data_IF_227986049087
#
_entry.id   IF_227986049087
#
_cell.length_a   1.000
_cell.length_b   1.000
_cell.length_c   1.000
_cell.angle_alpha   90.00
_cell.angle_beta   90.00
_cell.angle_gamma   90.00
#
_symmetry.space_group_name_H-M   'P 1'
#
loop_
_entity.id
_entity.type
_entity.pdbx_description
1 polymer ?
#
# COMPACT_ATOMS: atom_id res chain seq x y z
N UNK A 1 17.87 6.96 25.52
CA UNK A 1 17.64 7.86 24.12
C UNK A 1 16.53 7.14 23.49
N UNK A 2 15.71 8.13 23.01
CA UNK A 2 14.84 7.56 22.15
C UNK A 2 15.51 7.11 20.93
N UNK A 3 14.45 6.07 19.90
CA UNK A 3 15.15 5.59 19.04
C UNK A 3 14.65 6.21 17.57
N UNK A 4 15.04 6.84 16.67
CA UNK A 4 14.60 7.27 14.98
C UNK A 4 14.29 6.01 14.78
N UNK A 5 12.64 5.99 13.82
CA UNK A 5 12.29 5.08 13.34
C UNK A 5 11.88 6.08 11.84
N UNK A 6 11.68 4.95 11.00
CA UNK A 6 10.86 5.43 9.66
C UNK A 6 9.62 4.16 9.63
N UNK A 7 9.11 5.18 8.99
CA UNK A 7 7.70 5.15 8.69
C UNK A 7 7.69 4.59 7.11
N UNK A 8 6.79 3.66 6.48
CA UNK A 8 6.19 4.02 5.21
C UNK A 8 4.67 3.57 5.54
N UNK A 9 4.48 4.53 5.18
CA UNK A 9 2.29 4.68 5.29
C UNK A 9 1.57 4.13 4.38
N UNK A 10 1.65 3.03 4.07
CA UNK A 10 1.34 2.51 2.37
C UNK A 10 -0.11 2.08 2.85
N UNK A 11 -0.87 2.31 1.81
CA UNK A 11 -2.37 2.21 1.44
C UNK A 11 -2.86 0.71 2.25
N UNK A 12 -1.47 -0.32 2.00
CA UNK A 12 -1.86 -1.38 2.17
C UNK A 12 -0.96 -2.19 3.24
N UNK A 13 -0.08 -1.69 3.71
CA UNK A 13 0.53 -2.33 4.80
C UNK A 13 1.41 -0.95 5.44
N UNK A 14 1.49 -0.56 6.56
CA UNK A 14 2.53 -0.08 7.26
C UNK A 14 4.17 -0.84 7.66
N UNK A 15 4.92 -0.26 7.00
CA UNK A 15 6.27 -0.69 7.89
C UNK A 15 6.89 0.50 8.53
N UNK A 16 7.24 -0.43 9.67
CA UNK A 16 8.45 0.50 10.57
C UNK A 16 9.72 0.27 10.94
N UNK A 17 10.83 0.60 10.34
CA UNK A 17 11.74 0.46 10.94
C UNK A 17 12.29 1.36 12.04
N UNK A 18 13.24 0.41 12.44
CA UNK A 18 13.68 1.00 14.11
C UNK A 18 15.63 1.31 13.68
N UNK A 19 16.07 2.47 13.86
CA UNK A 19 17.24 2.66 13.56
C UNK A 19 18.40 1.87 14.64
N UNK A 20 19.32 0.58 13.80
CA UNK A 20 20.13 -0.14 14.27
C UNK A 20 19.62 -1.43 14.85
N UNK A 21 18.24 -1.80 14.14
CA UNK A 21 17.10 -3.02 14.23
C UNK A 21 16.70 -3.51 13.13
N UNK A 22 15.96 -2.47 11.99
CA UNK A 22 15.98 -2.61 10.65
C UNK A 22 14.20 -2.90 10.54
N UNK A 23 13.56 -3.74 9.98
CA UNK A 23 12.02 -3.25 10.02
C UNK A 23 11.82 -4.65 11.11
N UNK A 24 10.85 -3.43 12.08
CA UNK A 24 10.32 -4.14 13.09
C UNK A 24 8.95 -4.75 13.49
N UNK A 25 8.38 -3.72 12.10
CA UNK A 25 6.75 -3.88 12.15
C UNK A 25 6.19 -4.30 10.45
N UNK A 26 5.64 -4.85 10.43
CA UNK A 26 5.12 -4.66 8.80
C UNK A 26 3.52 -5.53 9.17
N UNK A 27 2.54 -4.49 9.36
CA UNK A 27 1.19 -4.66 9.26
C UNK A 27 0.17 -3.86 8.46
N UNK A 28 -0.57 -4.89 8.18
CA UNK A 28 -1.98 -4.58 7.18
C UNK A 28 -2.53 -3.01 7.72
N UNK A 29 -2.11 -1.52 6.90
CA UNK A 29 -3.55 -0.48 6.92
C UNK A 29 -4.74 -0.39 7.26
N UNK A 30 -5.21 -1.51 8.55
CA UNK A 30 -6.66 -1.84 8.66
C UNK A 30 -7.04 -1.78 10.20
N UNK A 31 -8.23 -1.14 10.39
CA UNK A 31 -8.36 -0.93 11.83
C UNK A 31 -10.19 -1.43 11.96
N UNK A 32 -10.44 -2.01 12.75
CA UNK A 32 -11.48 -2.42 13.02
C UNK A 32 -12.02 -1.51 14.76
N UNK A 33 -13.40 -1.40 14.12
CA UNK A 33 -14.17 -0.38 14.82
C UNK A 33 -15.52 -0.88 15.22
N UNK A 34 -16.06 -0.60 16.43
CA UNK A 34 -17.10 -0.57 16.83
C UNK A 34 -17.77 0.41 16.63
N UNK A 35 -18.85 0.87 16.09
CA UNK A 35 -20.10 1.29 15.04
C UNK A 35 -20.67 1.66 16.68
N UNK A 36 -21.46 1.40 17.38
CA UNK A 36 -21.64 1.38 18.46
C UNK A 36 -21.16 2.90 19.50
N UNK A 37 -19.76 2.59 19.68
CA UNK A 37 -19.24 3.30 20.86
C UNK A 37 -18.24 3.96 20.09
N UNK A 38 -17.34 3.80 18.62
CA UNK A 38 -16.76 4.79 17.87
C UNK A 38 -14.96 4.58 18.54
N UNK A 39 -15.12 3.34 19.04
CA UNK A 39 -14.21 2.44 19.72
C UNK A 39 -13.16 1.60 18.57
N UNK A 40 -12.08 1.62 18.82
CA UNK A 40 -11.16 0.82 17.86
C UNK A 40 -10.85 -0.46 18.74
N UNK A 41 -11.23 -1.44 18.11
CA UNK A 41 -11.35 -2.99 18.83
C UNK A 41 -10.05 -3.86 18.79
N UNK A 42 -9.79 -3.47 16.91
CA UNK A 42 -8.21 -4.11 16.60
C UNK A 42 -7.67 -3.47 15.58
N UNK A 43 -6.36 -3.81 15.30
CA UNK A 43 -5.45 -3.01 14.41
C UNK A 43 -4.43 -3.77 13.52
N UNK A 44 -4.22 -3.46 12.26
CA UNK A 44 -3.04 -4.37 11.50
C UNK A 44 -3.83 -5.56 11.34
N UNK A 45 -2.86 -6.79 11.69
CA UNK A 45 -3.32 -8.22 11.37
C UNK A 45 -4.27 -8.85 12.03
N UNK A 46 -5.24 -8.37 13.05
CA UNK A 46 -5.85 -8.82 13.92
C UNK A 46 -7.38 -8.14 13.31
N UNK A 47 -7.22 -6.92 12.48
CA UNK A 47 -8.30 -6.28 11.90
C UNK A 47 -8.53 -7.20 10.66
N UNK A 48 -7.04 -7.44 10.17
CA UNK A 48 -7.40 -7.59 8.40
C UNK A 48 -7.81 -9.18 8.46
N UNK A 49 -8.00 -9.92 9.93
CA UNK A 49 -8.39 -11.26 9.78
C UNK A 49 -10.31 -10.97 9.32
N UNK A 50 -10.65 -10.33 10.43
CA UNK A 50 -12.20 -9.97 10.33
C UNK A 50 -12.53 -9.46 8.90
N UNK A 51 -11.84 -8.72 8.18
CA UNK A 51 -12.19 -8.30 6.74
C UNK A 51 -13.30 -9.26 6.27
N UNK A 52 -14.51 -9.02 6.17
CA UNK A 52 -15.66 -10.23 5.36
C UNK A 52 -16.26 -10.92 6.24
N UNK A 53 -16.11 -10.84 7.49
CA UNK A 53 -16.67 -11.85 8.83
C UNK A 53 -17.22 -10.88 9.61
N UNK A 54 -17.36 -9.83 10.00
CA UNK A 54 -17.76 -8.63 10.64
C UNK A 54 -19.44 -8.66 11.65
N UNK A 55 -19.44 -9.19 12.51
CA UNK A 55 -20.94 -8.80 12.89
C UNK A 55 -21.40 -7.48 12.45
N UNK A 56 -22.29 -6.91 12.37
CA UNK A 56 -23.32 -5.29 12.43
C UNK A 56 -22.91 -4.25 13.01
N UNK A 57 -22.02 -4.90 14.00
CA UNK A 57 -21.71 -3.59 15.05
C UNK A 57 -20.38 -3.38 15.20
N UNK A 58 -19.66 -3.81 13.78
CA UNK A 58 -18.12 -3.83 13.87
C UNK A 58 -17.98 -3.68 12.20
N UNK A 59 -16.78 -2.44 12.25
CA UNK A 59 -16.60 -1.88 10.97
C UNK A 59 -15.25 -2.26 10.31
N UNK A 60 -14.88 -3.14 9.97
CA UNK A 60 -13.50 -3.08 9.47
C UNK A 60 -13.23 -1.55 7.99
N UNK A 61 -12.53 -0.45 8.42
CA UNK A 61 -11.69 0.18 8.31
C UNK A 61 -10.36 -0.05 7.28
N UNK A 62 -10.13 1.09 6.05
CA UNK A 62 -8.83 0.95 5.77
C UNK A 62 -8.76 2.46 5.77
N UNK A 63 -7.83 3.15 6.94
CA UNK A 63 -7.81 4.94 6.48
C UNK A 63 -7.00 5.47 6.03
N UNK A 64 -5.93 4.77 5.00
CA UNK A 64 -5.53 5.05 3.90
C UNK A 64 -6.05 4.63 2.44
N UNK A 65 -5.97 5.62 1.47
CA UNK A 65 -6.49 5.10 0.11
C UNK A 65 -5.54 6.38 -0.76
N UNK A 66 -5.50 5.06 -1.70
CA UNK A 66 -4.72 5.98 -2.99
C UNK A 66 -3.70 6.70 -2.87
N UNK A 67 -2.59 6.31 -1.38
CA UNK A 67 -1.50 6.65 -0.63
C UNK A 67 -1.80 8.17 -0.09
N UNK A 68 -2.91 8.58 0.18
CA UNK A 68 -3.43 9.42 0.91
C UNK A 68 -4.31 8.92 2.43
N UNK A 69 -4.28 10.08 3.23
CA UNK A 69 -4.89 9.29 4.70
C UNK A 69 -6.66 10.12 3.95
N UNK A 70 -7.61 9.00 4.08
CA UNK A 70 -9.13 9.11 4.16
C UNK A 70 -9.61 9.32 5.31
N UNK A 71 -9.06 9.09 6.38
CA UNK A 71 -9.61 9.09 7.55
C UNK A 71 -8.36 9.50 8.91
N UNK A 72 -8.41 10.59 9.11
CA UNK A 72 -7.41 10.87 9.95
C UNK A 72 -7.27 10.32 11.55
N UNK A 73 -8.34 10.99 12.07
CA UNK A 73 -8.42 9.81 13.42
C UNK A 73 -8.40 8.88 13.45
N UNK A 74 -8.40 7.68 12.80
CA UNK A 74 -8.63 6.30 12.51
C UNK A 74 -6.67 6.14 12.28
N UNK A 75 -6.30 6.86 11.01
CA UNK A 75 -5.38 6.88 11.06
C UNK A 75 -3.99 7.36 12.56
N UNK A 76 -4.09 7.97 13.02
CA UNK A 76 -3.81 8.71 14.21
C UNK A 76 -3.63 7.43 15.14
N UNK A 77 -5.04 6.92 15.30
CA UNK A 77 -4.93 5.87 16.70
C UNK A 77 -4.39 4.62 16.12
N UNK A 78 -4.30 4.33 14.81
CA UNK A 78 -3.17 3.50 14.25
C UNK A 78 -1.95 3.31 14.22
N UNK A 79 -1.25 4.37 13.99
CA UNK A 79 -0.12 4.82 14.07
C UNK A 79 0.12 4.59 16.04
N UNK A 80 -0.37 5.61 16.39
CA UNK A 80 -0.58 5.16 17.88
C UNK A 80 0.01 4.18 18.40
N UNK A 81 -0.73 2.86 17.97
CA UNK A 81 -0.90 1.76 18.35
C UNK A 81 0.43 1.29 17.86
N UNK A 82 0.73 1.09 16.80
CA UNK A 82 1.81 0.62 16.07
C UNK A 82 3.60 1.32 16.94
N UNK A 83 3.52 2.27 17.06
CA UNK A 83 4.51 3.11 17.88
C UNK A 83 4.71 2.72 19.20
N UNK A 84 3.45 2.41 19.69
CA UNK A 84 3.41 2.25 21.40
C UNK A 84 3.95 1.00 21.87
N UNK A 85 3.55 -0.23 20.38
CA UNK A 85 3.73 -1.34 20.14
C UNK A 85 4.97 -1.59 20.41
N UNK A 86 5.94 -0.56 19.41
CA UNK A 86 7.67 -0.94 19.61
C UNK A 86 8.37 -0.77 20.99
N UNK A 87 7.82 0.04 21.76
CA UNK A 87 8.85 0.77 23.15
C UNK A 87 9.86 1.50 22.38
N UNK A 88 9.71 2.46 21.62
CA UNK A 88 11.12 2.74 20.96
C UNK A 88 11.00 4.63 21.78
N UNK A 89 10.29 4.86 22.55
CA UNK A 89 9.83 5.96 23.48
C UNK A 89 11.06 6.23 24.84
N UNK A 90 12.02 7.35 24.57
CA UNK A 90 13.30 7.30 26.11
C UNK A 90 11.72 7.39 27.13
N UNK A 91 12.91 7.65 28.27
CA UNK A 91 12.30 7.94 29.69
C UNK A 91 11.80 9.52 29.31
N UNK A 92 12.38 10.58 28.83
CA UNK A 92 11.86 12.02 28.21
C UNK A 92 12.55 11.94 27.05
N UNK A 93 12.24 11.26 26.61
CA UNK A 93 12.37 11.78 24.71
C UNK A 93 11.39 10.93 23.78
N UNK A 94 11.08 11.73 22.75
CA UNK A 94 10.21 11.09 21.20
C UNK A 94 11.25 10.86 20.83
N UNK A 95 11.12 9.43 19.54
CA UNK A 95 11.53 8.93 18.48
C UNK A 95 11.56 10.52 17.68
N UNK A 96 12.81 10.63 16.95
CA UNK A 96 12.04 11.34 15.45
C UNK A 96 11.78 10.46 14.48
N UNK A 97 10.74 11.18 13.85
CA UNK A 97 10.48 10.05 12.86
C UNK A 97 10.57 10.92 11.05
N UNK A 98 10.97 9.59 10.22
CA UNK A 98 11.35 9.65 8.98
C UNK A 98 10.03 9.38 8.19
N UNK A 99 8.58 9.92 7.50
CA UNK A 99 7.49 9.39 6.92
C UNK A 99 7.57 9.12 5.64
N UNK A 100 7.38 8.71 4.72
CA UNK A 100 7.09 8.77 3.71
C UNK A 100 5.77 9.00 2.74
N UNK A 101 6.11 9.45 1.56
CA UNK A 101 4.78 10.12 1.10
C UNK A 101 4.59 9.92 -0.65
N UNK A 102 3.81 8.96 -0.85
CA UNK A 102 3.77 9.13 -2.44
C UNK A 102 3.79 10.72 -3.55
N UNK A 103 4.54 10.81 -4.51
CA UNK A 103 4.81 12.19 -4.84
C UNK A 103 3.73 13.12 -5.32
N UNK A 104 2.56 12.42 -5.88
CA UNK A 104 1.70 13.00 -6.21
C UNK A 104 0.73 13.86 -4.98
N UNK A 105 1.28 13.43 -3.92
CA UNK A 105 0.23 14.37 -2.55
C UNK A 105 0.57 15.58 -2.44
N UNK A 106 -0.54 16.30 -2.22
CA UNK A 106 -0.66 17.72 -2.41
C UNK A 106 0.08 18.36 -0.84
N UNK A 107 0.25 19.51 -0.57
CA UNK A 107 0.81 20.49 0.46
C UNK A 107 -0.14 19.66 1.61
N UNK A 108 -1.88 20.26 1.58
CA UNK A 108 -2.64 19.85 2.58
C UNK A 108 -1.90 18.59 3.11
N UNK A 109 -2.03 17.35 1.88
CA UNK A 109 -2.16 15.61 2.68
C UNK A 109 -0.75 15.80 3.16
N UNK A 110 0.57 16.17 3.00
CA UNK A 110 1.68 16.53 3.29
C UNK A 110 1.53 16.70 5.17
N UNK A 111 0.79 17.49 5.28
CA UNK A 111 0.45 18.42 6.64
C UNK A 111 -0.23 17.30 7.66
N UNK A 112 -1.18 17.27 7.04
CA UNK A 112 -1.52 15.77 7.68
C UNK A 112 -1.05 14.61 7.93
N UNK A 113 -0.25 13.95 7.04
CA UNK A 113 0.69 12.56 7.73
C UNK A 113 1.70 13.37 8.58
N UNK A 114 2.12 14.45 8.98
CA UNK A 114 2.89 15.24 9.75
C UNK A 114 2.61 15.28 10.69
N UNK A 115 0.90 15.42 11.15
CA UNK A 115 0.35 16.02 11.92
C UNK A 115 -0.20 14.63 12.71
N UNK A 116 -0.62 13.55 11.90
CA UNK A 116 -0.93 12.24 12.18
C UNK A 116 0.49 11.90 13.28
N UNK A 117 1.53 11.72 12.35
CA UNK A 117 2.77 11.30 13.04
C UNK A 117 3.75 11.96 14.31
N UNK A 118 3.24 13.28 14.36
CA UNK A 118 3.40 13.69 15.65
C UNK A 118 2.74 13.74 16.59
N UNK A 119 0.97 13.71 16.57
CA UNK A 119 0.17 13.11 17.86
C UNK A 119 0.20 12.21 17.88
N UNK A 120 0.55 10.76 16.94
CA UNK A 120 1.45 9.66 17.62
C UNK A 120 2.15 9.34 18.38
N UNK A 121 3.03 10.79 18.84
CA UNK A 121 3.74 10.49 19.58
C UNK A 121 5.21 10.69 19.11
N UNK A 122 5.82 11.00 18.02
CA UNK A 122 6.59 11.53 17.37
C UNK A 122 6.90 12.57 18.12
N UNK A 123 8.67 12.73 17.92
CA UNK A 123 9.22 14.05 18.38
C UNK A 123 9.63 14.88 16.94
N UNK A 124 10.41 15.26 16.33
CA UNK A 124 10.75 15.36 15.07
C UNK A 124 10.32 14.52 14.01
N UNK A 125 9.33 15.51 13.40
CA UNK A 125 8.46 14.19 11.84
C UNK A 125 9.21 14.69 10.66
N UNK A 126 9.81 14.11 10.12
CA UNK A 126 10.64 14.72 8.74
C UNK A 126 9.60 13.43 7.96
N UNK A 127 9.46 14.54 6.35
CA UNK A 127 8.46 13.69 4.91
C UNK A 127 9.75 13.80 3.91
N UNK A 128 9.40 12.55 3.40
CA UNK A 128 10.54 12.63 2.21
C UNK A 128 9.30 11.43 1.08
N UNK A 129 9.60 11.51 0.14
CA UNK A 129 8.86 10.76 -1.21
C UNK A 129 9.95 9.39 -1.20
N UNK A 130 8.41 8.72 -1.59
CA UNK A 130 8.73 7.01 -1.61
C UNK A 130 9.80 6.57 -2.48
N UNK A 131 9.93 6.97 -3.65
CA UNK A 131 10.76 6.97 -4.87
C UNK A 131 12.23 6.97 -3.86
N UNK A 132 12.33 8.15 -3.56
CA UNK A 132 13.31 8.57 -2.67
C UNK A 132 13.69 7.17 -1.79
N UNK A 133 13.49 6.94 -0.75
CA UNK A 133 13.42 6.08 0.54
C UNK A 133 13.41 5.08 -0.56
N UNK A 134 12.96 4.55 -1.45
CA UNK A 134 13.04 3.45 -1.96
C UNK A 134 14.35 2.74 -2.19
N UNK A 135 14.70 4.09 -3.46
CA UNK A 135 15.67 3.76 -3.81
C UNK A 135 17.15 3.38 -2.85
N UNK A 136 16.91 4.36 -1.70
CA UNK A 136 18.22 4.38 -0.74
C UNK A 136 17.88 2.58 -0.34
N UNK A 137 16.72 2.52 0.37
CA UNK A 137 16.57 1.47 0.83
C UNK A 137 16.96 0.11 0.06
N UNK A 138 17.07 0.12 -1.60
CA UNK A 138 17.29 -0.90 -2.57
C UNK A 138 18.99 -0.88 -2.70
N UNK A 139 19.61 0.32 -1.76
CA UNK A 139 21.05 0.29 -2.11
C UNK A 139 21.94 1.32 -3.68
N UNK A 140 20.51 1.80 -3.72
CA UNK A 140 21.34 2.87 -4.97
C UNK A 140 21.83 3.96 -4.84
N UNK A 141 23.19 4.22 -4.92
CA UNK A 141 23.93 5.50 -4.70
C UNK A 141 22.96 6.70 -5.50
N UNK A 142 21.93 7.27 -4.96
CA UNK A 142 21.16 8.16 -5.62
C UNK A 142 22.29 9.49 -5.71
N UNK A 143 23.36 9.84 -5.10
CA UNK A 143 23.64 10.99 -4.64
C UNK A 143 24.82 11.48 -5.55
N UNK A 144 25.09 10.19 -6.77
CA UNK A 144 25.84 10.48 -7.50
C UNK A 144 25.23 11.33 -8.44
N UNK A 145 26.06 12.01 -9.33
CA UNK A 145 25.38 12.43 -10.60
C UNK A 145 25.31 12.04 -12.14
N UNK A 146 23.92 10.65 -11.33
CA UNK A 146 24.03 9.31 -12.40
C UNK A 146 22.68 9.24 -12.25
N UNK A 147 21.68 9.20 -13.46
CA UNK A 147 20.12 9.00 -13.38
C UNK A 147 19.46 7.69 -13.20
N UNK A 148 18.77 7.61 -12.14
CA UNK A 148 18.62 5.86 -11.12
C UNK A 148 17.31 6.06 -11.35
N UNK A 149 16.58 5.29 -12.47
CA UNK A 149 14.95 5.19 -12.17
C UNK A 149 13.99 4.24 -11.56
N UNK A 150 13.52 4.50 -10.79
CA UNK A 150 12.80 3.56 -9.75
C UNK A 150 11.36 3.58 -9.68
N UNK A 151 10.52 2.55 -10.12
CA UNK A 151 8.94 2.20 -9.84
C UNK A 151 8.51 1.48 -8.67
N UNK A 152 7.97 2.20 -7.93
CA UNK A 152 7.50 1.95 -6.53
C UNK A 152 6.37 1.68 -6.82
N UNK A 153 5.66 0.22 -6.62
CA UNK A 153 4.83 -0.02 -6.62
C UNK A 153 3.74 -1.13 -5.42
N UNK A 154 3.27 0.29 -4.99
CA UNK A 154 2.18 -0.10 -3.96
C UNK A 154 1.23 -0.91 -3.79
N UNK A 155 -0.01 -0.31 -2.73
CA UNK A 155 -0.69 -0.93 -2.82
C UNK A 155 -2.18 0.12 -3.16
N UNK A 156 -1.97 1.24 -3.26
CA UNK A 156 -2.68 2.34 -3.65
C UNK A 156 -2.31 3.44 -4.96
N UNK A 157 -1.19 3.04 -4.59
CA UNK A 157 -0.27 4.16 -5.52
C UNK A 157 0.96 3.50 -6.49
N UNK A 158 1.53 3.77 -7.73
CA UNK A 158 2.43 3.84 -8.78
C UNK A 158 3.34 4.66 -8.64
N UNK A 159 4.45 5.31 -7.91
CA UNK A 159 5.29 6.17 -7.94
C UNK A 159 6.57 5.81 -9.50
N UNK A 160 6.49 6.34 -10.30
CA UNK A 160 7.81 6.18 -10.85
C UNK A 160 8.70 7.40 -11.29
N UNK A 161 9.57 7.49 -10.51
CA UNK A 161 10.71 8.86 -10.70
C UNK A 161 12.19 8.28 -11.21
N UNK A 162 12.64 9.28 -11.97
CA UNK A 162 14.04 9.26 -11.47
C UNK A 162 14.67 10.57 -10.73
N UNK A 163 16.01 9.88 -10.45
CA UNK A 163 16.60 10.30 -9.08
C UNK A 163 18.17 11.25 -9.16
N UNK A 164 18.81 11.52 -9.28
CA UNK A 164 19.90 12.05 -9.43
C UNK A 164 21.18 13.27 -8.61
N UNK A 165 21.75 13.57 -8.15
CA UNK A 165 22.37 13.58 -6.68
C UNK A 165 21.46 14.58 -5.33
N UNK A 166 20.72 13.21 -4.92
CA UNK A 166 20.18 13.38 -4.25
C UNK A 166 18.44 13.24 -3.70
N UNK A 167 18.09 13.94 -5.06
CA UNK A 167 16.90 14.56 -5.66
C UNK A 167 15.77 14.24 -7.01
N UNK A 168 14.74 13.84 -6.78
CA UNK A 168 14.00 13.91 -7.30
C UNK A 168 14.04 14.51 -8.79
N UNK A 169 14.16 14.18 -10.30
CA UNK A 169 14.87 15.05 -11.41
C UNK A 169 13.42 15.35 -12.12
N UNK A 170 12.63 14.41 -12.17
CA UNK A 170 11.34 14.17 -12.48
C UNK A 170 10.11 12.33 -11.86
N UNK A 171 9.38 13.11 -11.95
CA UNK A 171 8.24 11.59 -11.50
C UNK A 171 7.07 12.14 -12.28
N UNK A 172 6.32 10.77 -11.63
CA UNK A 172 4.65 10.62 -12.00
C UNK A 172 4.53 9.51 -11.05
N UNK A 173 3.11 9.92 -10.62
CA UNK A 173 2.77 8.86 -9.50
C UNK A 173 0.91 8.88 -9.92
N UNK A 174 1.08 7.74 -10.29
CA UNK A 174 -0.44 7.25 -10.45
C UNK A 174 -1.29 6.27 -9.39
N UNK A 175 -2.92 6.55 -9.66
CA UNK A 175 -3.56 5.96 -8.55
C UNK A 175 -4.35 4.75 -9.02
N UNK A 176 -2.98 3.64 -9.41
CA UNK A 176 -3.60 2.47 -9.82
C UNK A 176 -2.10 1.51 -9.37
N UNK A 177 -2.27 0.29 -8.54
CA UNK A 177 -1.36 -0.34 -7.66
C UNK A 177 -1.81 -1.31 -7.48
N UNK A 178 -1.96 -1.95 -6.22
CA UNK A 178 -2.22 -3.57 -5.81
C UNK A 178 -3.79 -3.27 -5.49
N UNK A 179 -4.54 -2.71 -5.09
CA UNK A 179 -6.18 -2.52 -4.79
C UNK A 179 -6.77 -2.25 -6.14
N UNK A 180 -6.21 -1.83 -7.12
CA UNK A 180 -7.04 -1.79 -8.59
C UNK A 180 -6.79 -2.58 -9.07
N UNK A 181 -5.41 -3.43 -9.55
CA UNK A 181 -5.22 -4.83 -9.48
C UNK A 181 -6.50 -5.92 -8.88
N UNK A 182 -6.79 -5.70 -7.57
CA UNK A 182 -7.63 -6.79 -7.12
C UNK A 182 -8.92 -6.36 -7.58
N UNK A 183 -9.39 -5.02 -7.66
CA UNK A 183 -10.64 -4.73 -8.23
C UNK A 183 -10.78 -4.97 -9.79
N UNK A 184 -9.71 -4.97 -10.51
CA UNK A 184 -9.48 -5.64 -11.76
C UNK A 184 -9.84 -7.22 -12.19
N UNK A 185 -9.24 -8.05 -11.15
CA UNK A 185 -9.40 -9.67 -10.95
C UNK A 185 -11.15 -9.53 -10.21
N UNK A 186 -11.53 -9.45 -9.36
CA UNK A 186 -12.88 -9.18 -9.23
C UNK A 186 -14.31 -9.14 -10.59
N UNK A 187 -13.96 -7.54 -10.87
CA UNK A 187 -14.81 -7.38 -11.91
C UNK A 187 -13.91 -8.59 -13.10
N UNK A 188 -13.06 -9.34 -13.26
CA UNK A 188 -12.87 -9.84 -14.81
C UNK A 188 -13.62 -11.56 -13.84
N UNK A 189 -13.79 -11.93 -12.92
CA UNK A 189 -14.18 -13.08 -12.60
C UNK A 189 -15.68 -13.23 -12.57
N UNK A 190 -16.39 -12.06 -11.96
CA UNK A 190 -17.76 -11.54 -11.57
C UNK A 190 -18.32 -11.63 -13.21
N UNK A 191 -17.88 -11.13 -14.13
CA UNK A 191 -18.36 -10.96 -15.66
C UNK A 191 -17.88 -12.29 -16.74
N UNK A 192 -16.84 -12.91 -16.25
CA UNK A 192 -16.88 -14.30 -16.94
C UNK A 192 -17.25 -15.12 -16.45
N UNK A 193 -17.39 -15.65 -15.29
CA UNK A 193 -17.43 -16.31 -14.35
C UNK A 193 -18.90 -16.32 -13.85
N UNK A 194 -19.55 -15.33 -13.25
CA UNK A 194 -20.82 -15.08 -13.03
C UNK A 194 -20.70 -15.37 -11.27
N UNK A 195 -19.79 -14.77 -10.83
CA UNK A 195 -18.94 -15.08 -8.95
C UNK A 195 -18.47 -13.98 -8.54
N UNK A 196 -19.12 -13.55 -7.45
CA UNK A 196 -18.62 -12.32 -6.54
C UNK A 196 -17.98 -13.44 -5.76
N UNK A 197 -16.05 -12.39 -5.48
CA UNK A 197 -15.74 -12.56 -4.62
C UNK A 197 -15.28 -11.35 -3.68
N UNK A 198 -14.75 -11.71 -2.91
CA UNK A 198 -14.54 -10.62 -1.86
C UNK A 198 -12.93 -10.30 -2.45
N UNK A 199 -12.01 -8.92 -1.80
CA UNK A 199 -11.14 -8.51 -2.12
C UNK A 199 -9.81 -9.43 -1.82
N UNK A 200 -10.09 -10.31 -0.22
CA UNK A 200 -9.25 -11.13 0.32
C UNK A 200 -8.69 -12.56 -0.99
N UNK A 201 -10.02 -12.76 -1.47
CA UNK A 201 -9.72 -13.72 -2.27
C UNK A 201 -9.01 -13.12 -3.53
N UNK A 202 -9.42 -12.12 -4.28
CA UNK A 202 -8.68 -11.20 -5.18
C UNK A 202 -7.54 -11.53 -5.16
N UNK A 203 -6.98 -10.75 -4.07
CA UNK A 203 -5.51 -10.96 -3.10
C UNK A 203 -4.81 -11.76 -4.00
N UNK A 204 -5.61 -13.17 -2.82
CA UNK A 204 -4.97 -14.48 -3.17
C UNK A 204 -4.52 -15.00 -4.67
N UNK A 205 -5.62 -14.75 -5.62
CA UNK A 205 -5.45 -15.50 -6.86
C UNK A 205 -4.20 -14.51 -7.31
N UNK A 206 -4.03 -13.35 -7.72
CA UNK A 206 -3.20 -12.10 -8.03
C UNK A 206 -1.80 -12.78 -7.66
N UNK A 207 -1.92 -12.88 -6.19
CA UNK A 207 -0.51 -13.73 -5.49
C UNK A 207 -0.07 -14.87 -6.41
N UNK A 208 -0.63 -15.77 -5.98
CA UNK A 208 -0.77 -17.25 -6.32
C UNK A 208 -0.78 -17.84 -8.07
N UNK A 209 -1.38 -16.87 -8.89
CA UNK A 209 -1.38 -17.48 -10.07
C UNK A 209 -1.22 -15.99 -11.27
N UNK A 210 -1.45 -14.83 -11.17
CA UNK A 210 -0.89 -13.20 -11.49
C UNK A 210 0.46 -13.50 -11.70
N UNK A 211 0.10 -13.16 -13.50
CA UNK A 211 1.70 -12.38 -14.27
C UNK A 211 1.09 -11.15 -14.82
N UNK A 212 2.42 -10.83 -15.10
CA UNK A 212 2.20 -9.24 -16.01
C UNK A 212 2.57 -9.81 -17.22
N UNK A 213 3.66 -10.38 -17.47
CA UNK A 213 3.73 -10.88 -18.89
C UNK A 213 4.12 -12.61 -19.29
N UNK A 214 3.84 -13.34 -20.12
CA UNK A 214 4.37 -14.87 -20.68
C UNK A 214 3.33 -15.56 -18.83
N UNK A 215 1.77 -15.58 -18.93
CA UNK A 215 1.36 -16.24 -17.66
C UNK A 215 2.27 -17.69 -18.25
N UNK A 216 1.77 -18.23 -16.84
CA UNK A 216 2.13 -20.05 -16.85
C UNK A 216 0.74 -20.65 -17.36
N UNK A 217 0.74 -21.32 -18.64
CA UNK A 217 -0.83 -21.39 -19.26
C UNK A 217 -1.35 -22.99 -18.49
N UNK A 218 -0.46 -23.79 -17.43
CA UNK A 218 -0.72 -24.79 -16.72
C UNK A 218 -1.61 -24.36 -15.44
N UNK A 219 -0.87 -22.92 -15.09
CA UNK A 219 -1.49 -22.82 -13.59
C UNK A 219 -2.61 -22.17 -13.31
N UNK A 220 -3.28 -22.73 -12.51
CA UNK A 220 -4.82 -22.36 -12.64
C UNK A 220 -5.57 -22.42 -10.51
N UNK A 221 -6.19 -21.78 -10.05
CA UNK A 221 -6.94 -21.93 -8.82
C UNK A 221 -8.20 -22.02 -8.76
N UNK A 222 -8.73 -23.34 -7.87
CA UNK A 222 -10.23 -23.08 -7.49
C UNK A 222 -10.58 -21.98 -6.57
N UNK A 223 -11.76 -20.89 -7.27
CA UNK A 223 -12.08 -20.11 -6.27
C UNK A 223 -13.46 -20.65 -6.28
N UNK A 224 -13.63 -20.04 -4.84
CA UNK A 224 -15.26 -19.90 -3.97
C UNK A 224 -15.85 -18.69 -4.12
N UNK A 225 -16.91 -18.57 -4.61
CA UNK A 225 -17.98 -17.01 -4.15
C UNK A 225 -19.33 -17.40 -3.97
N UNK A 226 -20.22 -16.21 -4.39
CA UNK A 226 -21.23 -16.52 -4.74
C UNK A 226 -21.50 -16.44 -6.05
N UNK A 227 -22.67 -17.16 -6.27
CA UNK A 227 -22.81 -17.07 -8.10
C UNK A 227 -24.04 -15.55 -7.93
N UNK A 228 -23.82 -14.67 -9.27
CA UNK A 228 -24.76 -13.69 -9.56
C UNK A 228 -25.92 -13.92 -9.90
N UNK A 229 -26.39 -15.57 -10.75
CA UNK A 229 -27.60 -15.30 -10.73
C UNK A 229 -28.68 -16.09 -9.59
N UNK A 230 -28.27 -17.05 -9.05
CA UNK A 230 -29.14 -17.50 -8.06
C UNK A 230 -28.59 -16.89 -6.50
N UNK A 231 -27.47 -16.50 -6.74
CA UNK A 231 -27.23 -16.05 -5.36
C UNK A 231 -26.39 -17.33 -4.45
N UNK A 232 -26.38 -18.32 -4.57
CA UNK A 232 -25.54 -20.02 -3.94
C UNK A 232 -24.17 -19.95 -3.98
N UNK A 233 -23.69 -20.55 -3.13
CA UNK A 233 -22.61 -20.63 -3.15
C UNK A 233 -21.88 -21.48 -4.54
N UNK A 234 -20.74 -21.26 -5.09
CA UNK A 234 -20.55 -21.99 -6.28
C UNK A 234 -19.05 -21.84 -6.35
N UNK A 235 -18.05 -22.64 -6.98
CA UNK A 235 -17.01 -22.69 -7.01
C UNK A 235 -16.71 -22.50 -8.47
N UNK A 236 -15.17 -21.91 -8.75
CA UNK A 236 -15.01 -22.50 -10.52
C UNK A 236 -13.05 -22.35 -10.45
N UNK A 237 -12.94 -22.86 -11.58
CA UNK A 237 -11.21 -22.71 -11.73
C UNK A 237 -11.56 -21.53 -12.30
N UNK A 238 -9.97 -20.56 -11.85
CA UNK A 238 -9.90 -19.62 -12.61
C UNK A 238 -8.49 -19.76 -13.32
N UNK A 239 -7.89 -19.31 -14.06
CA UNK A 239 -6.02 -19.91 -14.94
C UNK A 239 -5.28 -18.85 -14.73
N UNK A 240 -4.01 -18.77 -14.98
CA UNK A 240 -2.99 -18.01 -15.23
C UNK A 240 -3.52 -16.67 -16.48
N UNK A 241 -3.72 -17.27 -17.68
CA UNK A 241 -3.95 -16.28 -18.44
C UNK A 241 -5.36 -15.48 -18.24
N UNK A 242 -6.29 -15.87 -17.94
CA UNK A 242 -6.88 -14.93 -17.31
C UNK A 242 -7.09 -14.09 -16.97
N UNK A 243 -6.02 -14.01 -15.28
CA UNK A 243 -5.92 -13.12 -14.46
C UNK A 243 -4.75 -12.21 -15.03
N UNK A 244 -3.53 -12.56 -15.70
CA UNK A 244 -3.11 -11.27 -17.07
C UNK A 244 -3.75 -10.78 -17.38
N UNK A 245 -4.84 -11.56 -18.33
CA UNK A 245 -5.64 -10.63 -19.32
C UNK A 245 -6.64 -9.32 -18.31
N UNK A 246 -6.82 -9.99 -16.84
CA UNK A 246 -7.92 -9.00 -16.61
C UNK A 246 -6.65 -7.86 -16.01
N UNK A 247 -5.44 -8.09 -15.46
CA UNK A 247 -4.57 -7.01 -15.10
C UNK A 247 -4.00 -6.17 -16.25
N UNK A 248 -3.73 -7.00 -17.62
CA UNK A 248 -3.20 -5.90 -18.87
C UNK A 248 -3.49 -4.72 -18.53
N UNK A 249 -4.67 -4.04 -18.68
CA UNK A 249 -4.77 -2.74 -18.85
C UNK A 249 -4.36 -1.48 -18.30
N UNK A 250 -4.21 -2.23 -16.95
CA UNK A 250 -3.92 -1.52 -15.70
C UNK A 250 -1.78 -1.49 -15.62
N UNK A 251 -1.77 -2.36 -15.98
CA UNK A 251 -0.43 -2.71 -16.15
C UNK A 251 0.31 -1.81 -17.51
N UNK A 252 -0.45 -1.63 -18.59
CA UNK A 252 -0.09 -0.73 -19.56
C UNK A 252 -0.01 0.53 -19.35
N UNK A 253 -0.69 1.09 -17.97
CA UNK A 253 -0.83 2.52 -17.74
C UNK A 253 0.32 2.59 -17.38
N UNK A 254 0.69 1.69 -16.31
CA UNK A 254 2.32 1.67 -15.30
C UNK A 254 3.23 2.05 -16.64
N UNK A 255 3.20 1.20 -17.55
CA UNK A 255 3.99 1.49 -18.91
C UNK A 255 4.17 2.53 -19.33
N UNK A 256 3.15 2.85 -19.76
CA UNK A 256 3.30 4.57 -20.06
C UNK A 256 3.70 5.17 -19.32
N UNK A 257 3.18 5.27 -17.93
CA UNK A 257 4.49 6.48 -16.76
C UNK A 257 5.54 6.40 -16.93
N UNK A 258 6.11 5.12 -16.79
CA UNK A 258 7.13 4.78 -16.94
C UNK A 258 8.00 5.65 -18.97
N UNK A 259 7.21 5.52 -19.39
CA UNK A 259 7.97 6.24 -20.18
C UNK A 259 8.01 7.30 -20.57
N UNK A 260 7.03 8.12 -20.00
CA UNK A 260 6.65 9.66 -20.23
C UNK A 260 7.32 10.22 -19.25
N UNK A 261 7.68 9.35 -17.99
CA UNK A 261 8.80 9.86 -17.30
C UNK A 261 10.32 9.67 -17.45
N UNK A 262 10.57 8.70 -18.80
CA UNK A 262 12.05 8.89 -19.80
C UNK A 262 11.62 9.81 -20.68
N UNK A 263 11.01 10.28 -21.20
CA UNK A 263 10.82 11.03 -22.47
C UNK A 263 10.68 12.38 -22.02
N UNK A 264 10.54 12.82 -20.41
CA UNK A 264 10.42 14.01 -19.84
C UNK A 264 11.87 14.35 -19.10
N UNK A 265 12.79 13.10 -18.71
CA UNK A 265 14.41 13.64 -18.46
C UNK A 265 14.92 13.99 -19.26
N UNK A 266 15.45 15.06 -18.64
CA UNK A 266 17.03 15.67 -19.51
C UNK A 266 17.74 14.63 -20.22
N UNK A 267 18.31 14.99 -21.31
CA UNK A 267 19.10 13.38 -21.76
C UNK A 267 20.55 13.63 -21.60
N UNK A 268 20.98 14.37 -20.48
CA UNK A 268 22.37 14.67 -19.61
C UNK A 268 22.24 14.05 -18.33
#
# INVERSE_FOLDING_TARGET
MARDIGIDLGTANVLINVSGKGIVLNEPSVVAVNTDTNKVVAVGSEAYEMVGRTPGNIRVIRPLKNGVIADFDITEEMLSYFIEKLNVKGFMSKPNILICAPTGVTSIEQKAIIQAAEKSGGGKVYLDFEPKVAAVGAGLDIFKPQGNMVIDIGGGTTDVAILSMGEIVTSQSLRYAGDRMNQAVISYIKNKHNLLIGSRTAEQIKIEIGSAFEPDEDKQVTVRGRDVVDGLPKQTTVTAPEIQKALEPGLMSIIAAAKEVLETTPPE
#
